data_IF_604673903979
#
_entry.id   IF_604673903979
#
_cell.length_a   1.000
_cell.length_b   1.000
_cell.length_c   1.000
_cell.angle_alpha   90.00
_cell.angle_beta   90.00
_cell.angle_gamma   90.00
#
_symmetry.space_group_name_H-M   'P 1'
#
loop_
_entity.id
_entity.type
_entity.pdbx_description
1 polymer ?
#
# COMPACT_ATOMS: atom_id res chain seq x y z
N UNK A 1 -1.67 2.97 -16.12
CA UNK A 1 -1.42 3.73 -17.10
C UNK A 1 -2.59 4.05 -18.11
N UNK A 2 -2.97 3.15 -18.43
CA UNK A 2 -4.12 2.93 -19.57
C UNK A 2 -5.30 4.18 -19.09
N UNK A 3 -5.72 4.39 -17.82
CA UNK A 3 -6.60 4.96 -17.36
C UNK A 3 -6.30 7.05 -17.39
N UNK A 4 -4.87 6.69 -17.11
CA UNK A 4 -3.71 7.98 -16.95
C UNK A 4 -3.83 8.93 -18.46
N UNK A 5 -3.38 8.20 -19.66
CA UNK A 5 -3.54 8.00 -20.47
C UNK A 5 -4.58 8.87 -21.42
N UNK A 6 -5.82 8.01 -21.07
CA UNK A 6 -7.25 8.07 -21.28
C UNK A 6 -7.49 9.78 -20.74
N UNK A 7 -7.34 9.85 -20.05
CA UNK A 7 -7.78 11.01 -19.18
C UNK A 7 -6.40 12.64 -19.09
N UNK A 8 -5.55 12.47 -20.17
CA UNK A 8 -4.89 12.94 -20.42
C UNK A 8 -3.50 13.28 -19.36
N UNK A 9 -3.51 12.71 -18.10
CA UNK A 9 -2.88 13.23 -17.11
C UNK A 9 -1.41 12.37 -16.91
N UNK A 10 -0.91 11.76 -17.81
CA UNK A 10 -0.11 10.94 -18.04
C UNK A 10 1.18 11.79 -18.85
N UNK A 11 1.90 12.48 -17.60
CA UNK A 11 3.12 13.12 -18.13
C UNK A 11 4.25 12.13 -17.39
N UNK A 12 5.00 12.02 -18.49
CA UNK A 12 6.51 11.57 -18.59
C UNK A 12 7.49 12.52 -18.32
N UNK A 13 7.77 12.29 -17.14
CA UNK A 13 9.22 13.23 -16.55
C UNK A 13 10.09 13.44 -17.21
N UNK A 14 10.68 14.01 -17.94
CA UNK A 14 11.32 13.92 -19.04
C UNK A 14 13.14 13.71 -18.28
N UNK A 15 13.49 14.35 -17.17
CA UNK A 15 14.58 14.21 -16.34
C UNK A 15 14.24 13.94 -14.79
N UNK A 16 14.97 13.00 -14.59
CA UNK A 16 14.19 12.70 -13.30
C UNK A 16 16.07 13.35 -12.72
N UNK A 17 15.44 13.66 -11.44
CA UNK A 17 16.34 14.36 -10.88
C UNK A 17 16.90 13.23 -9.67
N UNK A 18 18.17 13.72 -8.77
CA UNK A 18 18.72 12.53 -7.90
C UNK A 18 17.57 12.47 -6.77
N UNK A 19 16.95 13.21 -6.28
CA UNK A 19 16.05 12.76 -5.78
C UNK A 19 14.63 11.76 -5.83
N UNK A 20 14.51 11.98 -7.41
CA UNK A 20 13.62 11.16 -8.12
C UNK A 20 14.06 9.80 -7.96
N UNK A 21 16.02 9.71 -8.48
CA UNK A 21 16.33 8.11 -8.68
C UNK A 21 16.06 7.53 -6.71
N UNK A 22 16.43 8.04 -5.89
CA UNK A 22 16.38 7.75 -4.76
C UNK A 22 15.15 7.10 -4.28
N UNK A 23 14.21 7.84 -4.60
CA UNK A 23 12.85 7.33 -4.24
C UNK A 23 12.56 6.29 -5.43
N UNK A 24 12.75 5.86 -6.89
CA UNK A 24 12.88 4.77 -7.66
C UNK A 24 13.11 3.89 -6.81
N UNK A 25 14.40 3.87 -6.39
CA UNK A 25 15.04 2.45 -5.57
C UNK A 25 14.39 2.41 -4.58
N UNK A 26 14.05 3.49 -3.29
CA UNK A 26 13.37 3.45 -2.75
C UNK A 26 12.23 1.92 -2.64
N UNK A 27 11.09 2.63 -3.56
CA UNK A 27 9.86 1.91 -4.29
C UNK A 27 10.65 0.82 -4.40
N UNK A 28 11.22 0.15 -5.69
CA UNK A 28 11.52 -1.11 -6.39
C UNK A 28 11.74 -2.00 -4.94
N UNK A 29 12.98 -1.26 -4.16
CA UNK A 29 13.82 -2.19 -3.58
C UNK A 29 13.00 -2.78 -1.81
N UNK A 30 12.43 -1.61 -1.46
CA UNK A 30 11.86 -1.64 -0.09
C UNK A 30 10.19 -1.91 -0.42
N UNK A 31 9.73 -0.84 -0.73
CA UNK A 31 8.28 -1.52 -1.04
C UNK A 31 7.79 -2.07 -1.73
N UNK A 32 9.15 -2.93 -3.09
CA UNK A 32 8.52 -4.11 -3.53
C UNK A 32 9.11 -5.09 -2.75
N UNK A 33 10.63 -5.16 -3.31
CA UNK A 33 11.35 -6.38 -3.35
C UNK A 33 11.13 -7.07 -1.41
N UNK A 34 11.65 -6.01 -1.07
CA UNK A 34 11.45 -6.45 0.83
C UNK A 34 10.69 -6.86 1.74
N UNK A 35 9.20 -5.98 1.07
CA UNK A 35 7.84 -6.68 1.30
C UNK A 35 7.48 -8.09 0.69
N UNK A 36 8.15 -7.92 -0.77
CA UNK A 36 7.44 -9.48 -1.33
C UNK A 36 8.25 -10.69 -0.97
N UNK A 37 9.72 -10.56 -0.34
CA UNK A 37 10.69 -11.76 0.56
C UNK A 37 9.47 -11.94 1.93
N UNK A 38 9.29 -10.69 2.46
CA UNK A 38 8.57 -10.76 3.41
C UNK A 38 7.36 -11.60 3.39
N UNK A 39 6.77 -11.37 2.36
CA UNK A 39 5.04 -11.57 2.34
C UNK A 39 5.19 -13.31 2.02
N UNK A 40 6.37 -13.82 0.78
CA UNK A 40 6.76 -15.16 0.52
C UNK A 40 6.93 -15.98 1.61
N UNK A 41 7.92 -15.42 2.60
CA UNK A 41 8.45 -16.01 3.76
C UNK A 41 7.29 -16.26 4.85
N UNK A 42 6.24 -15.45 5.17
CA UNK A 42 5.29 -15.48 5.45
C UNK A 42 4.33 -16.39 5.13
N UNK A 43 4.17 -16.40 4.05
CA UNK A 43 3.75 -17.48 3.54
C UNK A 43 3.94 -18.97 3.49
N UNK A 44 5.70 -18.96 3.43
CA UNK A 44 5.80 -20.21 3.81
C UNK A 44 5.94 -21.05 5.38
N UNK A 45 5.52 -19.41 6.35
CA UNK A 45 5.97 -20.29 7.38
C UNK A 45 4.23 -20.06 8.29
N UNK A 46 3.01 -19.38 8.09
CA UNK A 46 1.97 -19.01 8.64
C UNK A 46 0.95 -20.00 7.61
N UNK A 47 1.53 -20.39 6.12
CA UNK A 47 0.29 -20.44 5.19
C UNK A 47 -0.51 -19.25 4.34
N UNK A 48 -0.89 -19.47 2.87
CA UNK A 48 -1.42 -18.77 2.26
C UNK A 48 -2.60 -17.96 2.71
N UNK A 49 -3.47 -18.64 3.70
CA UNK A 49 -4.84 -17.83 4.15
C UNK A 49 -4.25 -17.02 5.29
N UNK A 50 -3.49 -17.19 6.36
CA UNK A 50 -2.93 -16.35 7.00
C UNK A 50 -2.23 -15.07 6.55
N UNK A 51 -1.09 -15.61 5.76
CA UNK A 51 -0.73 -14.35 4.75
C UNK A 51 -1.35 -13.32 4.25
N UNK A 52 -2.50 -13.92 3.37
CA UNK A 52 -3.29 -12.93 2.57
C UNK A 52 -4.24 -12.26 4.11
N UNK A 53 -4.47 -12.39 5.02
CA UNK A 53 -4.78 -11.62 5.46
C UNK A 53 -4.00 -10.35 6.22
N UNK A 54 -2.94 -11.00 6.88
CA UNK A 54 -1.75 -9.97 6.97
C UNK A 54 -2.05 -9.37 5.63
N UNK A 55 -1.77 -9.49 4.37
CA UNK A 55 -1.51 -8.43 3.27
C UNK A 55 -2.72 -7.62 2.98
N UNK A 56 -3.71 -8.37 3.55
CA UNK A 56 -4.79 -7.44 3.24
C UNK A 56 -5.01 -6.50 4.46
N UNK A 57 -4.72 -6.27 5.67
CA UNK A 57 -4.68 -5.51 6.85
C UNK A 57 -3.94 -4.21 5.86
N UNK A 58 -3.64 -3.83 4.97
CA UNK A 58 -2.89 -2.88 4.47
C UNK A 58 -3.55 -1.28 4.68
N UNK A 59 -4.57 -1.90 4.28
CA UNK A 59 -5.50 -0.13 4.19
C UNK A 59 -5.88 0.79 5.46
N UNK A 60 -6.24 -0.68 6.71
CA UNK A 60 -6.38 -0.51 8.30
C UNK A 60 -5.00 0.93 8.61
N UNK A 61 -3.94 -0.24 8.15
CA UNK A 61 -2.39 0.62 8.65
C UNK A 61 -2.26 1.52 7.95
N UNK A 62 -2.84 1.62 6.87
CA UNK A 62 -2.43 3.20 5.96
C UNK A 62 -3.42 3.95 6.33
N UNK A 63 -4.25 3.66 6.88
CA UNK A 63 -5.30 5.12 7.07
C UNK A 63 -5.06 5.25 8.52
N UNK A 64 -4.58 4.49 9.79
CA UNK A 64 -3.95 5.07 10.98
C UNK A 64 -2.47 6.02 10.44
N UNK A 65 -1.51 5.52 9.56
CA UNK A 65 -1.01 6.11 9.08
C UNK A 65 -0.71 7.35 8.54
N UNK A 66 -2.30 7.61 7.92
CA UNK A 66 -2.42 8.90 7.25
C UNK A 66 -3.22 9.73 8.07
N UNK A 67 -3.60 9.12 9.84
CA UNK A 67 -3.83 10.06 10.55
C UNK A 67 -3.20 11.20 11.49
N UNK A 68 -1.79 9.61 11.79
CA UNK A 68 -0.68 10.08 12.37
C UNK A 68 0.38 11.04 11.67
N UNK A 69 0.62 10.94 10.32
CA UNK A 69 1.64 11.62 9.53
C UNK A 69 1.08 12.62 8.60
N UNK A 70 -0.04 12.07 8.30
CA UNK A 70 -0.74 13.69 7.71
C UNK A 70 -1.92 14.27 8.34
N UNK A 71 -2.27 14.23 9.45
CA UNK A 71 -3.04 14.74 10.85
C UNK A 71 -4.70 14.59 9.48
N UNK A 72 -4.78 14.04 9.13
CA UNK A 72 -6.28 13.94 8.62
C UNK A 72 -7.29 12.99 9.53
N UNK A 73 -8.15 13.92 9.14
CA UNK A 73 -9.54 13.31 10.00
C UNK A 73 -9.93 12.29 9.08
N UNK A 74 -10.77 11.28 10.11
CA UNK A 74 -11.39 10.14 9.72
C UNK A 74 -12.51 10.62 10.23
N UNK A 75 -13.02 10.69 8.56
CA UNK A 75 -14.41 10.47 8.34
C UNK A 75 -15.13 9.37 8.78
N UNK A 76 -16.76 9.11 8.94
CA UNK A 76 -17.49 8.02 9.56
C UNK A 76 -17.27 6.99 8.24
N UNK A 77 -17.08 7.62 7.02
CA UNK A 77 -16.94 6.29 5.80
C UNK A 77 -15.41 5.69 5.88
N UNK A 78 -14.59 6.21 6.42
CA UNK A 78 -13.34 5.79 6.53
C UNK A 78 -13.17 5.08 7.84
N UNK A 79 -13.64 5.07 8.43
CA UNK A 79 -14.15 4.31 10.03
C UNK A 79 -14.81 3.30 9.48
N UNK A 80 -16.14 3.23 8.54
CA UNK A 80 -16.80 2.12 8.15
C UNK A 80 -16.12 1.18 7.80
N UNK A 81 -15.06 1.83 6.52
CA UNK A 81 -14.73 1.02 5.73
C UNK A 81 -13.42 0.18 6.26
N UNK A 82 -12.62 0.85 7.15
CA UNK A 82 -11.98 0.02 8.09
C UNK A 82 -12.48 -0.82 8.96
N UNK A 83 -13.58 -0.78 9.51
CA UNK A 83 -14.42 -1.80 10.50
C UNK A 83 -14.69 -3.23 9.53
N UNK A 84 -15.12 -2.67 7.68
CA UNK A 84 -15.47 -3.83 7.24
C UNK A 84 -14.46 -4.45 6.84
N UNK A 85 -13.00 -3.95 6.48
CA UNK A 85 -11.73 -4.56 6.45
C UNK A 85 -11.70 -5.48 7.50
N UNK A 86 -11.72 -5.20 8.55
CA UNK A 86 -10.76 -5.92 10.17
C UNK A 86 -12.58 -7.28 10.28
N UNK A 87 -13.71 -6.75 10.07
CA UNK A 87 -14.45 -7.82 10.16
C UNK A 87 -14.65 -9.21 9.16
N UNK A 88 -13.86 -9.00 7.78
CA UNK A 88 -13.98 -9.98 6.58
C UNK A 88 -12.58 -10.50 7.16
N UNK A 89 -11.44 -9.98 7.53
CA UNK A 89 -10.43 -10.40 8.04
C UNK A 89 -10.39 -11.96 8.97
N UNK A 90 -11.49 -11.34 9.86
CA UNK A 90 -11.63 -12.45 10.91
C UNK A 90 -12.80 -13.20 10.94
N UNK A 91 -13.92 -13.25 9.61
CA UNK A 91 -14.22 -14.49 9.06
C UNK A 91 -13.44 -15.37 8.86
#
# INVERSE_FOLDING_TARGET
IALLVAFGKFTIPAQIDFAGWIILIYLGLIVTGVAYLTYFKAMETLGATQSSRVFFLKPVVATIFALILLGEKLSIFKVLGMLIVLISLAL
#
